data_IF_868513312274
#
_entry.id   IF_868513312274
#
_cell.length_a   1.000
_cell.length_b   1.000
_cell.length_c   1.000
_cell.angle_alpha   90.00
_cell.angle_beta   90.00
_cell.angle_gamma   90.00
#
_symmetry.space_group_name_H-M   'P 1'
#
loop_
_entity.id
_entity.type
_entity.pdbx_description
1 polymer ?
#
# COMPACT_ATOMS: atom_id res chain seq x y z
N UNK A 1 11.75 -8.34 -1.43
CA UNK A 1 11.96 -9.27 -1.71
C UNK A 1 10.83 -10.20 -2.89
N UNK A 2 9.64 -9.39 -2.62
CA UNK A 2 8.27 -9.78 -3.08
C UNK A 2 8.42 -9.28 -4.89
N UNK A 3 9.45 -8.44 -5.44
CA UNK A 3 9.21 -8.11 -6.84
C UNK A 3 10.65 -9.22 -7.23
N UNK A 4 11.78 -9.61 -6.33
CA UNK A 4 12.55 -10.70 -7.01
C UNK A 4 11.38 -12.29 -7.43
N UNK A 5 10.34 -12.43 -6.40
CA UNK A 5 9.78 -13.51 -6.53
C UNK A 5 9.03 -13.50 -7.00
N UNK A 6 8.10 -12.87 -8.05
CA UNK A 6 7.23 -12.34 -8.63
C UNK A 6 6.19 -12.39 -7.76
N UNK A 7 5.80 -12.17 -7.06
CA UNK A 7 4.79 -12.53 -5.69
C UNK A 7 3.94 -11.00 -6.12
N UNK A 8 2.88 -10.96 -7.03
CA UNK A 8 2.16 -9.60 -7.33
C UNK A 8 1.27 -9.36 -6.51
N UNK A 9 0.53 -10.64 -5.58
CA UNK A 9 -0.40 -10.36 -4.39
C UNK A 9 0.68 -9.70 -3.40
N UNK A 10 1.61 -9.75 -3.08
CA UNK A 10 2.12 -9.48 -1.85
C UNK A 10 2.70 -7.61 -2.64
N UNK A 11 3.27 -7.52 -3.36
CA UNK A 11 3.32 -6.40 -4.33
C UNK A 11 2.09 -5.69 -3.79
N UNK A 12 0.77 -6.05 -4.69
CA UNK A 12 -0.15 -5.58 -4.16
C UNK A 12 -0.89 -5.06 -2.69
N UNK A 13 -0.56 -5.81 -1.84
CA UNK A 13 -0.41 -5.69 -0.61
C UNK A 13 0.54 -4.46 0.33
N UNK A 14 1.46 -5.13 -0.34
CA UNK A 14 2.43 -3.67 0.14
C UNK A 14 2.10 -2.14 -0.19
N UNK A 15 1.92 -2.47 -1.16
CA UNK A 15 1.28 -1.31 -2.10
C UNK A 15 0.09 -0.38 -1.53
N UNK A 16 -0.96 -1.17 -1.57
CA UNK A 16 -1.73 -0.61 -0.75
C UNK A 16 -1.91 -0.29 0.80
N UNK A 17 -0.82 -1.07 1.45
CA UNK A 17 -0.24 -0.32 2.88
C UNK A 17 0.81 0.50 2.33
N UNK A 18 0.34 1.40 1.50
CA UNK A 18 1.83 2.36 1.34
C UNK A 18 2.93 2.42 0.87
N UNK A 19 3.80 1.22 0.75
CA UNK A 19 5.29 1.06 0.89
C UNK A 19 5.36 2.13 -0.72
N UNK A 20 6.73 2.46 -0.88
CA UNK A 20 6.99 3.18 -2.05
C UNK A 20 7.19 2.51 -3.07
N UNK A 21 6.97 2.75 -4.34
CA UNK A 21 7.02 1.86 -5.42
C UNK A 21 8.11 1.98 -6.10
N UNK A 22 9.36 3.03 -5.70
CA UNK A 22 10.37 3.07 -6.37
C UNK A 22 12.11 3.63 -5.74
N UNK A 23 11.42 2.47 -3.71
CA UNK A 23 12.67 2.69 -2.93
C UNK A 23 13.91 2.06 -3.55
N UNK A 24 15.08 2.84 -3.74
CA UNK A 24 16.44 1.74 -3.84
C UNK A 24 16.88 1.34 -3.18
N UNK A 25 17.83 -0.06 -3.53
CA UNK A 25 18.27 -0.81 -2.59
C UNK A 25 19.82 -0.54 -2.38
N UNK A 26 20.62 -1.15 -1.40
CA UNK A 26 22.13 -0.87 -1.44
C UNK A 26 22.76 -0.74 -2.61
N UNK A 27 22.63 -1.60 -3.70
CA UNK A 27 22.88 -1.85 -5.45
C UNK A 27 22.57 -0.23 -6.51
N UNK A 28 21.86 0.31 -5.42
CA UNK A 28 21.16 1.58 -6.17
C UNK A 28 19.78 1.10 -7.47
N UNK A 29 19.23 -0.22 -7.13
CA UNK A 29 17.85 -1.23 -8.20
C UNK A 29 16.81 -0.74 -7.04
N UNK A 30 15.56 -0.56 -7.48
CA UNK A 30 14.06 -0.44 -7.77
C UNK A 30 13.60 -1.86 -7.54
N UNK A 31 12.41 -2.12 -7.21
CA UNK A 31 11.95 -3.14 -7.59
C UNK A 31 11.61 -3.20 -8.67
N UNK A 32 11.38 -2.55 -9.46
CA UNK A 32 11.20 -2.68 -11.16
C UNK A 32 12.21 -3.17 -11.79
N UNK A 33 13.23 -2.98 -11.70
CA UNK A 33 14.50 -3.57 -11.99
C UNK A 33 15.10 -5.25 -11.65
N UNK A 34 14.29 -5.80 -10.61
CA UNK A 34 14.10 -6.96 -10.08
C UNK A 34 12.73 -7.64 -10.82
N UNK A 35 12.18 -6.87 -11.26
CA UNK A 35 10.63 -7.75 -12.11
C UNK A 35 11.33 -7.90 -13.59
N UNK A 36 10.68 -8.79 -13.85
CA UNK A 36 10.85 -9.46 -15.45
C UNK A 36 10.04 -8.75 -16.29
N UNK A 37 10.75 -8.09 -17.40
CA UNK A 37 9.60 -6.87 -18.40
C UNK A 37 8.34 -8.41 -19.00
N UNK A 38 7.38 -7.56 -18.66
CA UNK A 38 5.78 -7.85 -19.40
C UNK A 38 5.30 -8.70 -18.43
N UNK A 39 5.77 -9.07 -16.57
CA UNK A 39 5.31 -9.85 -15.90
C UNK A 39 4.57 -8.91 -15.31
N UNK A 40 3.52 -9.54 -14.65
CA UNK A 40 2.22 -8.86 -13.77
C UNK A 40 3.05 -8.26 -12.87
N UNK A 41 3.89 -8.45 -12.54
CA UNK A 41 4.59 -7.55 -11.21
C UNK A 41 5.47 -6.27 -11.85
N UNK A 42 5.66 -6.27 -12.97
CA UNK A 42 6.24 -5.43 -14.29
C UNK A 42 5.34 -4.18 -14.01
N UNK A 43 4.18 -4.39 -14.94
CA UNK A 43 3.39 -3.81 -14.76
C UNK A 43 2.54 -3.04 -13.94
N UNK A 44 2.15 -3.73 -12.71
CA UNK A 44 1.60 -3.56 -11.22
C UNK A 44 2.83 -2.24 -10.63
N UNK A 45 4.02 -2.53 -10.63
CA UNK A 45 4.70 -1.78 -10.59
C UNK A 45 5.01 -0.24 -11.15
N UNK A 46 5.47 -0.85 -12.25
CA UNK A 46 5.26 0.51 -13.11
C UNK A 46 3.79 1.30 -13.04
N UNK A 47 2.63 1.12 -13.27
CA UNK A 47 1.31 1.96 -13.20
C UNK A 47 1.50 2.70 -11.71
N UNK A 48 2.23 1.94 -10.67
CA UNK A 48 1.99 2.46 -9.08
C UNK A 48 3.17 3.33 -9.08
N UNK A 49 4.62 3.65 -9.80
CA UNK A 49 5.48 4.24 -10.11
C UNK A 49 4.49 5.71 -10.94
N UNK A 50 4.18 5.95 -11.92
CA UNK A 50 3.39 6.96 -12.51
C UNK A 50 1.84 7.26 -11.95
N UNK A 51 1.11 6.47 -10.94
CA UNK A 51 0.36 7.12 -10.22
C UNK A 51 -0.49 8.06 -9.49
N UNK A 52 -0.63 8.82 -9.52
CA UNK A 52 -0.76 9.64 -7.97
C UNK A 52 -1.98 9.26 -6.80
N UNK A 53 -1.56 8.79 -6.20
CA UNK A 53 -2.48 8.44 -4.60
C UNK A 53 -3.43 8.89 -4.88
N UNK A 54 -4.74 8.29 -4.76
CA UNK A 54 -6.27 9.15 -4.84
C UNK A 54 -6.37 9.71 -3.07
N UNK A 55 -7.13 11.10 -2.86
CA UNK A 55 -7.55 11.55 -1.58
C UNK A 55 -7.62 10.66 -0.36
N UNK A 56 -8.60 9.37 -0.76
CA UNK A 56 -9.21 8.68 0.19
C UNK A 56 -8.25 7.50 -0.01
N UNK A 57 -6.83 7.02 -0.56
CA UNK A 57 -5.94 6.22 -0.62
C UNK A 57 -4.83 7.10 0.51
N UNK A 58 -4.45 8.58 0.47
CA UNK A 58 -3.50 9.05 1.26
C UNK A 58 -4.44 9.47 2.38
N UNK A 59 -5.86 9.59 2.88
CA UNK A 59 -6.22 10.14 3.93
C UNK A 59 -6.54 8.87 4.68
N UNK A 60 -6.44 7.52 4.23
CA UNK A 60 -6.55 6.26 4.89
C UNK A 60 -5.17 5.87 5.43
N UNK A 61 -4.26 6.25 4.70
CA UNK A 61 -2.94 6.18 5.13
C UNK A 61 -2.31 6.83 6.08
N UNK A 62 -2.55 8.51 5.89
CA UNK A 62 -2.37 9.44 7.03
C UNK A 62 -3.60 8.75 8.86
N UNK A 63 -4.80 8.82 8.05
CA UNK A 63 -5.22 7.96 9.54
C UNK A 63 -4.95 6.45 9.99
N UNK A 64 -4.35 5.82 9.35
CA UNK A 64 -3.46 4.08 9.70
C UNK A 64 -2.27 5.20 10.66
N UNK A 65 -1.65 5.81 10.27
CA UNK A 65 -0.25 6.67 11.15
C UNK A 65 -0.95 7.26 12.70
N UNK A 66 -1.66 7.71 12.77
CA UNK A 66 -2.58 7.86 13.92
C UNK A 66 -3.50 6.75 14.37
N UNK A 67 -3.94 5.91 13.61
CA UNK A 67 -4.54 4.37 14.37
C UNK A 67 -3.79 3.73 14.77
N UNK A 68 -2.42 3.59 14.56
CA UNK A 68 -0.66 2.62 15.15
C UNK A 68 -1.43 3.33 16.90
N UNK A 69 -1.55 4.71 16.80
CA UNK A 69 -1.70 4.90 18.34
C UNK A 69 -3.36 5.26 18.78
N UNK A 70 -4.14 4.93 18.16
CA UNK A 70 -5.79 4.97 18.46
C UNK A 70 -6.25 3.76 18.51
N UNK A 71 -6.57 3.01 19.67
CA UNK A 71 -7.20 1.78 19.94
C UNK A 71 -8.58 1.37 19.16
N UNK A 72 -9.43 0.84 19.32
CA UNK A 72 -10.43 -0.22 18.71
C UNK A 72 -11.67 0.63 19.25
N UNK A 73 -11.08 1.24 21.04
CA UNK A 73 -12.60 1.71 21.34
C UNK A 73 -12.53 3.65 20.74
N UNK A 74 -11.09 3.91 20.71
CA UNK A 74 -11.56 5.80 20.04
C UNK A 74 -11.82 5.58 19.02
N UNK A 75 -12.18 4.35 18.31
CA UNK A 75 -12.48 4.23 16.77
C UNK A 75 -13.99 4.84 17.23
N UNK A 76 -14.88 3.98 17.91
CA UNK A 76 -15.59 4.22 18.61
C UNK A 76 -15.98 5.36 18.80
N UNK A 77 -15.22 6.73 18.51
CA UNK A 77 -15.67 7.62 19.17
C UNK A 77 -15.78 8.69 17.72
N UNK A 78 -14.87 8.51 16.75
CA UNK A 78 -15.04 8.90 15.39
C UNK A 78 -16.65 9.03 14.68
N UNK A 79 -17.55 8.51 15.47
CA UNK A 79 -18.57 8.35 14.82
C UNK A 79 -18.83 8.11 13.20
N UNK A 80 -17.49 7.47 12.24
CA UNK A 80 -18.19 7.32 11.12
C UNK A 80 -18.91 6.05 10.93
N UNK A 81 -19.42 6.17 9.84
CA UNK A 81 -19.88 4.47 8.89
C UNK A 81 -19.11 3.42 8.79
N UNK A 82 -19.52 2.33 9.28
CA UNK A 82 -18.63 1.13 9.47
C UNK A 82 -17.64 1.00 8.29
N UNK A 83 -18.34 1.15 6.88
CA UNK A 83 -17.58 0.65 5.71
C UNK A 83 -16.38 1.75 5.36
N UNK A 84 -16.66 3.35 5.96
CA UNK A 84 -15.30 3.87 6.51
C UNK A 84 -14.58 3.24 7.13
N UNK A 85 -14.93 3.09 8.62
CA UNK A 85 -14.18 2.10 9.50
C UNK A 85 -13.28 1.01 9.31
N UNK A 86 -14.30 0.32 8.01
CA UNK A 86 -13.28 -1.40 7.90
C UNK A 86 -12.91 -0.69 6.64
N UNK A 87 -12.82 0.13 6.06
CA UNK A 87 -11.86 0.33 4.95
C UNK A 87 -10.72 1.19 5.14
N UNK A 88 -10.45 1.76 6.53
CA UNK A 88 -9.64 2.44 7.45
C UNK A 88 -8.63 1.39 8.00
N UNK A 89 -9.53 0.66 8.70
CA UNK A 89 -8.61 -0.49 9.27
C UNK A 89 -8.43 -1.97 8.74
N UNK A 90 -8.32 -1.72 7.12
CA UNK A 90 -7.79 -2.93 6.28
C UNK A 90 -8.75 -4.02 6.41
N UNK A 91 -9.88 -4.08 7.35
CA UNK A 91 -10.27 -5.52 7.24
C UNK A 91 -11.31 -5.74 5.83
N UNK A 92 -11.28 -5.43 5.28
CA UNK A 92 -11.60 -5.48 3.64
C UNK A 92 -10.87 -5.91 2.71
N UNK A 93 -9.17 -6.46 2.87
CA UNK A 93 -8.86 -7.16 1.86
C UNK A 93 -8.53 -8.58 2.65
#
# INVERSE_FOLDING_TARGET
MAAKQGDALMICYLLAHGAHPSPVDMNNKTPLDYSTQGSLVHTILEDAQNKVPSLQALTRLAFRRVLRRLNREDMKLLRLPQCLCDYMTFSLL
#
